data_IF_103438117754
#
_entry.id   IF_103438117754
#
_cell.length_a   1.000
_cell.length_b   1.000
_cell.length_c   1.000
_cell.angle_alpha   90.00
_cell.angle_beta   90.00
_cell.angle_gamma   90.00
#
_symmetry.space_group_name_H-M   'P 1'
#
loop_
_entity.id
_entity.type
_entity.pdbx_description
1 polymer ?
#
# COMPACT_ATOMS: atom_id res chain seq x y z
N UNK A 1 -13.10 -0.97 10.51
CA UNK A 1 -12.10 -1.74 10.02
C UNK A 1 -11.77 -2.98 9.66
N UNK A 2 -11.44 -3.65 11.26
CA UNK A 2 -10.63 -4.70 11.53
C UNK A 2 -11.72 -5.77 11.09
N UNK A 3 -13.14 -6.04 11.30
CA UNK A 3 -13.69 -6.96 10.63
C UNK A 3 -13.67 -7.13 9.24
N UNK A 4 -13.59 -6.22 8.20
CA UNK A 4 -13.67 -5.88 7.14
C UNK A 4 -11.90 -6.48 6.55
N UNK A 5 -10.87 -6.10 6.87
CA UNK A 5 -9.82 -6.32 6.82
C UNK A 5 -9.11 -7.95 6.76
N UNK A 6 -10.13 -8.46 7.87
CA UNK A 6 -9.47 -9.82 8.49
C UNK A 6 -10.68 -11.24 7.83
N UNK A 7 -11.50 -10.68 7.14
CA UNK A 7 -12.82 -10.97 6.81
C UNK A 7 -12.28 -12.07 5.27
N UNK A 8 -11.80 -11.65 4.50
CA UNK A 8 -10.95 -12.67 3.59
C UNK A 8 -10.19 -14.00 4.36
N UNK A 9 -9.57 -13.76 5.67
CA UNK A 9 -8.68 -14.33 6.23
C UNK A 9 -9.65 -15.44 6.67
N UNK A 10 -10.69 -15.00 7.28
CA UNK A 10 -11.49 -15.57 8.48
C UNK A 10 -12.42 -16.56 7.20
N UNK A 11 -12.89 -16.25 5.93
CA UNK A 11 -13.51 -17.09 5.04
C UNK A 11 -12.42 -18.21 4.77
N UNK A 12 -10.97 -17.81 4.01
CA UNK A 12 -9.93 -19.07 3.93
C UNK A 12 -10.10 -19.77 5.04
N UNK A 13 -9.99 -19.78 6.03
CA UNK A 13 -9.88 -20.54 7.45
C UNK A 13 -11.30 -21.37 7.56
N UNK A 14 -12.73 -20.67 7.05
CA UNK A 14 -13.70 -21.85 7.51
C UNK A 14 -13.74 -23.15 5.57
N UNK A 15 -13.22 -22.46 5.27
CA UNK A 15 -12.78 -22.91 3.89
C UNK A 15 -11.89 -24.53 4.21
N UNK A 16 -10.88 -24.06 4.58
CA UNK A 16 -9.73 -25.21 5.15
C UNK A 16 -10.23 -25.58 6.09
N UNK A 17 -11.03 -25.19 7.24
CA UNK A 17 -12.14 -26.19 8.17
C UNK A 17 -12.77 -27.00 7.68
N UNK A 18 -13.07 -26.44 6.57
CA UNK A 18 -14.53 -27.66 5.60
C UNK A 18 -14.04 -28.51 4.87
N UNK A 19 -12.25 -28.58 5.01
CA UNK A 19 -11.47 -29.56 4.08
C UNK A 19 -11.78 -30.85 4.56
N UNK A 20 -12.07 -30.97 5.94
CA UNK A 20 -11.83 -31.72 7.37
C UNK A 20 -13.35 -32.25 7.20
N UNK A 21 -13.65 -33.40 6.96
CA UNK A 21 -15.09 -34.23 7.03
C UNK A 21 -15.99 -33.52 8.51
N UNK A 22 -15.46 -34.65 9.20
CA UNK A 22 -16.03 -34.05 10.43
C UNK A 22 -16.24 -32.78 11.24
N UNK A 23 -15.36 -31.72 10.90
CA UNK A 23 -15.67 -30.54 10.71
C UNK A 23 -16.61 -30.04 10.39
N UNK A 24 -16.78 -30.24 8.52
CA UNK A 24 -17.56 -30.14 7.93
C UNK A 24 -19.03 -30.54 8.24
N UNK A 25 -19.18 -31.34 8.62
CA UNK A 25 -21.03 -32.02 8.99
C UNK A 25 -20.89 -31.27 10.65
N UNK A 26 -19.98 -30.65 11.19
CA UNK A 26 -20.29 -30.13 12.03
C UNK A 26 -20.86 -28.87 12.23
N UNK A 27 -20.53 -27.59 11.35
CA UNK A 27 -20.82 -27.00 11.05
C UNK A 27 -21.96 -27.04 10.10
N UNK A 28 -22.51 -27.76 8.95
CA UNK A 28 -23.65 -27.73 8.77
C UNK A 28 -24.83 -28.35 9.65
N UNK A 29 -24.37 -29.14 11.00
CA UNK A 29 -25.69 -29.14 11.42
C UNK A 29 -25.64 -28.37 12.58
N UNK A 30 -24.49 -27.27 12.83
CA UNK A 30 -25.02 -25.64 13.63
C UNK A 30 -25.58 -24.66 12.71
N UNK A 31 -25.51 -25.09 11.38
CA UNK A 31 -25.90 -24.24 10.28
C UNK A 31 -27.93 -24.28 10.01
N UNK A 32 -27.50 -25.47 10.04
CA UNK A 32 -29.00 -26.23 10.05
C UNK A 32 -29.98 -25.98 11.67
N UNK A 33 -29.53 -26.05 12.89
CA UNK A 33 -30.01 -25.56 14.05
C UNK A 33 -30.18 -24.31 14.11
N UNK A 34 -29.03 -23.31 13.39
CA UNK A 34 -29.44 -21.94 13.95
C UNK A 34 -30.26 -21.24 12.67
N UNK A 35 -30.58 -21.74 11.29
CA UNK A 35 -30.93 -20.75 10.47
C UNK A 35 -32.11 -21.90 9.27
N UNK A 36 -32.05 -23.27 9.67
CA UNK A 36 -32.81 -23.99 8.93
C UNK A 36 -31.88 -24.34 8.06
N UNK A 37 -30.31 -24.05 7.75
CA UNK A 37 -29.51 -24.30 6.52
C UNK A 37 -29.82 -23.37 5.51
N UNK A 38 -30.46 -21.96 5.76
CA UNK A 38 -30.72 -21.07 4.68
C UNK A 38 -29.31 -20.49 4.17
N UNK A 39 -28.85 -20.07 5.06
CA UNK A 39 -27.38 -19.50 4.39
C UNK A 39 -25.91 -20.18 5.53
N UNK A 40 -24.95 -20.25 4.58
CA UNK A 40 -23.68 -20.56 4.70
C UNK A 40 -23.18 -19.95 5.92
N UNK A 41 -22.62 -20.27 7.09
CA UNK A 41 -21.60 -19.69 7.89
C UNK A 41 -20.28 -18.74 7.08
N UNK A 42 -19.91 -19.01 5.94
CA UNK A 42 -19.30 -18.44 4.79
C UNK A 42 -20.11 -17.08 4.45
N UNK A 43 -21.05 -17.45 4.35
CA UNK A 43 -22.24 -16.32 4.23
C UNK A 43 -22.66 -14.95 4.89
N UNK A 44 -22.40 -15.83 6.11
CA UNK A 44 -22.98 -14.84 7.27
C UNK A 44 -21.78 -13.89 7.74
N UNK A 45 -20.51 -14.37 7.49
CA UNK A 45 -19.54 -13.25 7.90
C UNK A 45 -19.71 -12.49 6.87
N UNK A 46 -20.20 -12.27 5.79
CA UNK A 46 -20.22 -10.85 5.04
C UNK A 46 -21.12 -10.02 5.11
N UNK A 47 -22.43 -10.24 6.00
CA UNK A 47 -23.45 -9.84 6.97
C UNK A 47 -23.06 -8.14 7.34
N UNK A 48 -22.17 -8.44 8.12
CA UNK A 48 -21.97 -7.41 8.78
C UNK A 48 -21.34 -6.01 8.25
N UNK A 49 -20.36 -6.76 6.98
CA UNK A 49 -19.94 -5.60 6.15
C UNK A 49 -20.66 -5.36 5.27
N UNK A 50 -21.96 -5.95 4.75
CA UNK A 50 -23.25 -5.48 4.10
C UNK A 50 -23.81 -4.90 4.36
N UNK A 51 -23.91 -4.73 6.00
CA UNK A 51 -24.94 -3.94 6.04
C UNK A 51 -24.28 -2.72 6.72
N UNK A 52 -23.25 -2.06 6.90
CA UNK A 52 -22.65 -1.22 7.44
C UNK A 52 -22.68 0.22 5.85
N UNK A 53 -22.11 -0.64 4.61
CA UNK A 53 -22.44 -0.76 3.48
C UNK A 53 -24.07 0.08 3.01
N UNK A 54 -24.73 -0.05 3.52
CA UNK A 54 -26.48 0.18 3.05
C UNK A 54 -26.79 1.16 4.40
N UNK A 55 -26.36 1.38 5.87
CA UNK A 55 -26.80 2.84 6.78
C UNK A 55 -26.80 3.98 6.15
N UNK A 56 -25.85 4.24 4.84
CA UNK A 56 -25.84 5.89 4.21
C UNK A 56 -27.20 5.48 3.40
N UNK A 57 -27.73 4.80 2.62
CA UNK A 57 -29.23 4.46 1.81
C UNK A 57 -30.29 4.83 3.02
N UNK A 58 -30.01 3.89 3.78
CA UNK A 58 -31.43 4.06 4.85
C UNK A 58 -31.67 5.35 5.56
N UNK A 59 -30.65 5.73 6.02
CA UNK A 59 -30.70 7.78 6.48
C UNK A 59 -30.99 8.49 5.67
N UNK A 60 -30.39 8.63 4.02
CA UNK A 60 -30.93 9.08 2.94
C UNK A 60 -32.28 8.84 2.79
N UNK A 61 -32.97 8.11 2.94
CA UNK A 61 -34.41 7.95 2.70
C UNK A 61 -35.58 8.31 3.87
N UNK A 62 -34.74 8.42 5.45
CA UNK A 62 -35.73 8.61 6.38
C UNK A 62 -35.34 10.14 6.09
N UNK A 63 -34.28 11.10 5.43
CA UNK A 63 -34.38 12.08 5.21
C UNK A 63 -34.95 12.74 4.67
N UNK A 64 -35.76 12.36 3.27
CA UNK A 64 -36.51 12.42 2.18
C UNK A 64 -37.75 12.81 3.22
N UNK A 65 -37.94 11.75 4.20
CA UNK A 65 -39.52 11.63 4.89
C UNK A 65 -39.83 12.37 6.05
N UNK A 66 -38.54 12.87 6.20
CA UNK A 66 -38.40 14.08 7.57
C UNK A 66 -38.68 15.66 6.63
N UNK A 67 -39.31 15.87 7.73
CA UNK A 67 -40.15 17.15 7.07
C UNK A 67 -38.69 18.36 7.78
N UNK A 68 -38.69 19.57 6.73
CA UNK A 68 -37.73 20.35 6.79
C UNK A 68 -38.62 22.08 7.55
N UNK A 69 -38.97 22.20 9.02
CA UNK A 69 -37.23 22.33 9.18
C UNK A 69 -37.57 21.50 10.79
N UNK A 70 -36.94 20.39 11.29
CA UNK A 70 -37.00 19.96 12.21
C UNK A 70 -35.17 19.09 13.11
N UNK A 71 -35.27 19.61 14.63
CA UNK A 71 -34.06 19.25 14.60
C UNK A 71 -33.34 17.89 14.86
N UNK A 72 -34.32 16.72 13.87
CA UNK A 72 -34.37 15.53 13.95
C UNK A 72 -33.55 15.59 12.21
N UNK A 73 -34.12 16.44 10.92
CA UNK A 73 -33.88 16.15 9.82
C UNK A 73 -32.16 16.64 10.11
N UNK A 74 -31.65 17.66 10.58
CA UNK A 74 -30.24 18.16 10.98
C UNK A 74 -29.31 16.98 12.25
N UNK A 75 -30.12 16.01 12.66
CA UNK A 75 -29.37 14.80 13.73
C UNK A 75 -29.38 13.84 12.25
N UNK A 76 -30.11 13.71 11.31
CA UNK A 76 -30.33 12.44 10.12
C UNK A 76 -28.85 13.07 9.10
N UNK A 77 -28.79 14.39 8.82
CA UNK A 77 -27.92 14.58 7.92
C UNK A 77 -26.42 14.60 8.39
N UNK A 78 -26.05 14.79 9.74
CA UNK A 78 -24.85 14.74 10.12
C UNK A 78 -24.66 13.19 10.75
N UNK A 79 -25.68 12.28 10.72
CA UNK A 79 -25.84 10.80 10.65
C UNK A 79 -25.19 10.28 9.37
N UNK A 80 -25.86 10.92 8.05
CA UNK A 80 -25.55 10.44 6.74
C UNK A 80 -24.19 10.69 6.76
N UNK A 81 -23.51 12.35 6.59
CA UNK A 81 -22.15 12.43 6.99
C UNK A 81 -21.34 11.26 7.59
N UNK A 82 -21.46 11.20 8.97
CA UNK A 82 -20.84 10.15 9.28
C UNK A 82 -20.71 8.53 8.78
N UNK A 83 -21.97 8.22 8.13
CA UNK A 83 -22.06 7.01 7.83
C UNK A 83 -20.83 6.87 6.35
N UNK A 84 -21.06 8.11 5.78
CA UNK A 84 -20.02 8.05 4.60
C UNK A 84 -18.88 7.73 4.71
N UNK A 85 -18.36 8.68 5.84
CA UNK A 85 -17.09 8.85 5.85
C UNK A 85 -16.43 7.46 6.65
N UNK A 86 -17.60 6.40 7.39
CA UNK A 86 -17.43 5.08 8.01
C UNK A 86 -17.11 4.52 6.91
N UNK A 87 -17.72 4.87 5.36
CA UNK A 87 -17.49 3.59 4.45
C UNK A 87 -16.06 4.08 3.44
N UNK A 88 -15.21 5.33 3.71
CA UNK A 88 -14.29 5.42 3.45
C UNK A 88 -13.12 5.06 3.93
N UNK A 89 -13.55 5.40 5.37
CA UNK A 89 -12.66 4.74 6.41
C UNK A 89 -12.51 3.35 6.49
N UNK A 90 -13.73 2.67 5.99
CA UNK A 90 -13.74 1.28 6.16
C UNK A 90 -12.67 0.57 4.57
N UNK A 91 -12.83 1.47 3.79
CA UNK A 91 -12.02 1.27 2.97
C UNK A 91 -10.45 1.69 2.46
N UNK A 92 -10.32 2.33 3.55
CA UNK A 92 -8.95 3.11 3.92
C UNK A 92 -8.53 1.79 4.64
N UNK A 93 -8.33 1.33 5.66
CA UNK A 93 -8.41 0.28 6.71
C UNK A 93 -7.75 -1.15 5.65
N UNK A 94 -8.90 -1.27 4.90
CA UNK A 94 -8.61 -2.42 3.41
C UNK A 94 -7.24 -2.13 3.08
N UNK A 95 -7.46 -1.34 2.45
CA UNK A 95 -6.22 -0.66 1.93
C UNK A 95 -4.93 -0.58 2.43
N UNK A 96 -4.78 0.30 3.63
CA UNK A 96 -3.71 -0.27 4.62
C UNK A 96 -3.17 -1.66 4.64
N UNK A 97 -4.55 -2.50 5.02
CA UNK A 97 -4.17 -3.89 5.09
C UNK A 97 -3.72 -4.53 4.35
N UNK A 98 -4.01 -4.43 2.82
CA UNK A 98 -3.56 -4.77 2.14
C UNK A 98 -2.12 -4.85 1.48
N UNK A 99 -2.16 -3.51 2.03
CA UNK A 99 -0.36 -2.61 1.41
C UNK A 99 0.31 -3.31 2.46
N UNK A 100 0.36 -3.58 3.74
CA UNK A 100 1.19 -4.68 4.86
C UNK A 100 1.41 -5.64 4.52
N UNK A 101 0.58 -6.20 3.94
CA UNK A 101 0.89 -7.57 3.29
C UNK A 101 1.62 -7.69 1.89
N UNK A 102 1.77 -6.99 1.30
CA UNK A 102 2.56 -6.39 0.33
C UNK A 102 3.75 -6.18 0.51
N UNK A 103 4.01 -5.15 1.51
CA UNK A 103 5.56 -5.10 2.55
C UNK A 103 6.41 -6.44 2.79
N UNK A 104 5.18 -6.83 3.89
CA UNK A 104 5.37 -8.46 4.49
C UNK A 104 6.17 -9.29 3.06
N UNK A 105 5.35 -9.45 2.07
CA UNK A 105 5.85 -10.35 1.04
C UNK A 105 7.43 -9.69 0.52
N UNK A 106 7.01 -8.24 0.39
CA UNK A 106 8.77 -7.99 -0.32
C UNK A 106 10.09 -7.95 0.35
N UNK A 107 9.55 -7.72 1.87
CA UNK A 107 10.01 -7.99 2.76
C UNK A 107 10.78 -9.47 2.89
N UNK A 108 10.23 -10.47 2.52
CA UNK A 108 10.59 -12.23 2.90
C UNK A 108 11.59 -12.42 1.73
N UNK A 109 11.19 -11.71 0.20
CA UNK A 109 11.53 -11.85 -0.97
C UNK A 109 13.17 -11.18 -0.93
N UNK A 110 13.47 -9.98 0.05
CA UNK A 110 14.65 -10.00 -0.09
C UNK A 110 16.00 -10.25 1.01
N UNK A 111 16.78 -11.16 0.33
CA UNK A 111 18.12 -11.62 1.37
C UNK A 111 18.68 -10.50 1.86
N UNK A 112 19.24 -10.70 2.77
CA UNK A 112 20.23 -9.91 3.36
C UNK A 112 20.17 -8.47 3.71
N UNK A 113 18.98 -8.52 3.70
CA UNK A 113 18.53 -7.15 4.27
C UNK A 113 19.35 -6.70 5.20
N UNK A 114 19.89 -5.90 5.95
CA UNK A 114 20.11 -5.09 6.57
C UNK A 114 19.03 -3.71 7.57
N UNK A 115 19.38 -3.69 8.17
CA UNK A 115 18.04 -2.66 9.32
C UNK A 115 18.48 -3.08 10.56
N UNK A 116 18.01 -1.54 11.35
CA UNK A 116 18.09 -1.66 12.98
C UNK A 116 17.39 -2.50 13.69
N UNK A 117 18.01 -3.66 14.36
CA UNK A 117 17.11 -4.35 15.38
C UNK A 117 15.96 -3.85 15.95
N UNK A 118 14.85 -4.54 15.19
CA UNK A 118 13.34 -4.62 16.00
C UNK A 118 12.61 -3.25 14.84
N UNK A 119 13.18 -3.01 13.59
CA UNK A 119 12.67 -2.52 12.40
C UNK A 119 12.19 -3.46 11.61
N UNK A 120 11.49 -2.65 10.86
CA UNK A 120 10.30 -3.86 9.45
C UNK A 120 10.35 -2.65 8.43
N UNK A 121 9.74 -3.10 7.36
CA UNK A 121 10.07 -2.25 6.06
C UNK A 121 8.31 -1.60 5.88
N UNK A 122 7.54 -1.78 6.37
CA UNK A 122 6.37 -0.82 7.25
C UNK A 122 6.60 0.07 8.21
N UNK A 123 7.55 0.44 8.86
CA UNK A 123 7.69 1.30 10.08
C UNK A 123 8.85 2.56 8.70
N UNK A 124 9.11 2.11 7.42
CA UNK A 124 9.49 3.42 6.79
C UNK A 124 8.58 3.74 5.84
N UNK A 125 7.17 3.28 6.15
CA UNK A 125 6.07 3.82 5.32
C UNK A 125 5.27 3.14 4.38
N UNK A 126 4.48 3.38 3.49
CA UNK A 126 3.53 2.37 2.40
C UNK A 126 4.56 2.00 1.31
N UNK A 127 4.36 0.84 0.35
CA UNK A 127 4.98 0.97 -0.52
C UNK A 127 4.65 1.84 -1.87
N UNK A 128 5.39 2.92 -2.29
CA UNK A 128 4.69 3.30 -3.23
C UNK A 128 5.01 2.81 -4.87
N UNK A 129 5.93 1.87 -5.03
CA UNK A 129 6.72 1.87 -6.77
C UNK A 129 7.80 0.95 -6.92
N UNK A 130 7.90 -0.50 -7.36
CA UNK A 130 9.35 -1.27 -7.46
C UNK A 130 9.22 -0.88 -9.35
N UNK A 131 10.76 -1.18 -9.73
CA UNK A 131 10.95 -1.56 -10.57
C UNK A 131 12.66 -1.75 -11.15
N UNK A 132 12.80 -2.13 -12.80
CA UNK A 132 14.59 -1.82 -12.86
C UNK A 132 14.87 -0.79 -12.97
N UNK A 133 16.06 -0.54 -12.51
CA UNK A 133 16.77 0.80 -13.16
C UNK A 133 18.30 0.64 -12.81
N UNK A 134 18.66 1.17 -14.01
CA UNK A 134 20.50 1.33 -14.23
C UNK A 134 20.59 2.48 -13.16
N UNK A 135 21.73 2.27 -12.35
CA UNK A 135 22.00 2.92 -11.12
C UNK A 135 23.57 3.29 -11.16
N UNK A 136 24.28 4.30 -10.59
CA UNK A 136 25.62 4.78 -11.03
C UNK A 136 25.62 5.04 -9.79
N UNK A 137 26.74 4.74 -9.09
CA UNK A 137 26.96 5.70 -7.77
C UNK A 137 28.23 6.27 -8.11
N UNK A 138 28.39 7.39 -7.59
CA UNK A 138 29.26 8.67 -8.08
C UNK A 138 31.17 8.19 -7.26
N UNK A 139 30.63 7.70 -5.87
CA UNK A 139 31.41 7.53 -5.02
C UNK A 139 32.34 6.13 -6.13
N UNK A 140 32.06 5.34 -6.65
CA UNK A 140 32.89 4.29 -7.55
C UNK A 140 32.69 4.16 -8.46
N UNK A 141 31.86 5.31 -9.48
CA UNK A 141 31.54 5.48 -11.03
C UNK A 141 31.43 4.25 -11.35
N UNK A 142 30.35 3.81 -10.32
CA UNK A 142 30.22 2.11 -11.50
C UNK A 142 28.73 2.03 -11.40
N UNK A 143 28.32 1.76 -13.13
CA UNK A 143 26.91 1.57 -13.07
C UNK A 143 26.82 0.12 -13.10
N UNK A 144 25.16 -0.43 -12.22
CA UNK A 144 24.92 -1.42 -12.19
C UNK A 144 23.22 -1.71 -12.16
N UNK A 145 22.82 -2.77 -12.70
CA UNK A 145 21.01 -3.00 -12.77
C UNK A 145 21.15 -3.02 -11.29
N UNK A 146 19.99 -2.53 -10.98
CA UNK A 146 19.41 -3.10 -9.90
C UNK A 146 18.00 -2.64 -9.97
N UNK A 147 17.21 -3.48 -8.92
CA UNK A 147 15.63 -3.60 -8.59
C UNK A 147 15.57 -2.46 -7.52
N UNK A 148 14.58 -1.66 -8.27
CA UNK A 148 14.48 -0.44 -6.86
C UNK A 148 13.45 -0.86 -6.12
N UNK A 149 13.10 -0.63 -4.77
CA UNK A 149 11.71 -0.96 -4.28
C UNK A 149 11.77 0.44 -3.14
N UNK A 150 10.42 1.37 -3.46
CA UNK A 150 10.14 2.60 -3.15
C UNK A 150 9.47 2.70 -1.77
N UNK A 151 9.99 2.73 -0.80
CA UNK A 151 8.67 3.54 0.25
C UNK A 151 8.57 5.01 0.51
N UNK A 152 7.82 5.09 1.10
CA UNK A 152 7.51 7.07 1.92
C UNK A 152 8.35 7.45 2.14
N UNK A 153 9.86 6.53 3.12
CA UNK A 153 11.07 6.96 4.02
C UNK A 153 12.24 6.31 3.59
N UNK A 154 12.47 5.43 2.50
CA UNK A 154 13.63 4.56 1.54
C UNK A 154 13.10 4.13 0.70
N UNK A 155 14.25 4.28 -0.16
CA UNK A 155 14.63 3.50 -1.52
C UNK A 155 15.39 2.27 -1.31
N UNK A 156 14.97 1.33 -1.37
CA UNK A 156 16.05 0.31 -1.45
C UNK A 156 16.64 -0.38 -2.85
N UNK A 157 17.70 -0.36 -2.88
CA UNK A 157 18.51 -0.80 -4.27
C UNK A 157 18.92 -2.38 -3.94
N UNK A 158 18.36 -3.52 -4.80
CA UNK A 158 18.27 -4.55 -4.71
C UNK A 158 19.39 -5.49 -5.99
N UNK A 159 19.69 -6.59 -5.89
CA UNK A 159 20.01 -7.01 -7.20
C UNK A 159 19.47 -8.74 -6.98
N UNK A 160 18.58 -8.31 -8.44
CA UNK A 160 17.32 -9.62 -9.01
C UNK A 160 18.31 -10.93 -8.89
N UNK A 161 18.16 -12.11 -8.12
CA UNK A 161 18.28 -13.39 -8.35
C UNK A 161 16.87 -14.54 -9.03
N UNK A 162 16.32 -14.33 -9.88
CA UNK A 162 15.23 -14.73 -9.99
C UNK A 162 13.94 -14.59 -9.36
N UNK A 163 13.09 -15.10 -8.38
CA UNK A 163 12.44 -14.71 -8.08
C UNK A 163 12.64 -14.14 -6.20
N UNK A 164 13.95 -13.75 -5.84
CA UNK A 164 13.99 -13.45 -4.65
C UNK A 164 15.21 -12.28 -4.92
N UNK A 165 15.47 -11.43 -3.83
CA UNK A 165 16.40 -10.28 -4.30
C UNK A 165 17.26 -10.00 -3.24
N UNK A 166 18.54 -9.52 -3.36
CA UNK A 166 19.96 -9.69 -2.49
C UNK A 166 20.21 -7.93 -2.17
N UNK A 167 19.51 -7.75 -1.01
CA UNK A 167 20.22 -6.24 -0.65
C UNK A 167 21.40 -5.50 -0.89
N UNK A 168 21.21 -4.40 -1.23
CA UNK A 168 22.95 -3.98 -1.79
C UNK A 168 23.28 -2.96 -1.38
N UNK A 169 21.74 -1.80 -0.97
CA UNK A 169 22.29 -0.27 -0.66
C UNK A 169 20.90 0.13 -0.32
N UNK A 170 20.78 1.25 0.70
CA UNK A 170 19.62 2.00 1.06
C UNK A 170 19.37 3.43 0.79
N UNK A 171 18.82 4.07 0.22
CA UNK A 171 18.97 5.64 0.32
C UNK A 171 17.52 6.18 1.26
N UNK A 172 17.77 6.59 2.20
CA UNK A 172 16.87 7.37 3.25
C UNK A 172 16.33 8.55 2.56
N UNK A 173 15.05 9.03 2.20
CA UNK A 173 14.82 9.68 0.92
C UNK A 173 15.25 11.19 1.65
N UNK A 174 14.40 11.29 3.06
CA UNK A 174 14.79 12.62 3.68
C UNK A 174 15.84 13.36 3.55
N UNK A 175 17.14 12.30 3.72
CA UNK A 175 18.58 12.99 2.95
C UNK A 175 18.65 13.25 1.77
N UNK A 176 18.37 13.29 0.45
CA UNK A 176 18.23 13.12 -1.09
C UNK A 176 17.81 13.81 -1.30
N UNK A 177 17.68 15.35 -2.38
CA UNK A 177 16.61 15.40 -3.27
C UNK A 177 16.99 15.21 -4.85
N UNK A 178 16.25 15.04 -5.63
CA UNK A 178 16.22 15.31 -6.86
C UNK A 178 16.50 16.33 -7.30
N UNK A 179 17.97 16.17 -8.14
CA UNK A 179 18.64 17.15 -9.19
C UNK A 179 17.97 16.86 -10.38
N UNK A 180 17.44 17.57 -10.58
CA UNK A 180 16.67 18.97 -11.88
C UNK A 180 17.63 18.96 -13.67
N UNK A 181 18.95 19.49 -12.59
CA UNK A 181 19.83 20.34 -13.50
C UNK A 181 20.88 19.69 -14.16
N UNK A 182 20.76 18.34 -13.87
CA UNK A 182 21.43 17.41 -14.77
C UNK A 182 21.26 17.01 -16.55
N UNK A 183 21.03 18.05 -16.91
CA UNK A 183 20.83 17.80 -18.45
C UNK A 183 21.96 18.43 -19.28
N UNK A 184 22.46 17.49 -19.45
CA UNK A 184 23.18 16.70 -21.05
C UNK A 184 24.68 16.35 -20.92
N UNK A 185 24.63 15.48 -21.68
CA UNK A 185 25.68 14.56 -22.24
C UNK A 185 25.16 14.21 -23.60
N UNK A 186 25.60 14.22 -24.52
CA UNK A 186 25.34 13.87 -25.79
C UNK A 186 26.50 12.28 -25.83
N UNK A 187 26.25 10.89 -25.29
CA UNK A 187 26.27 10.04 -25.65
C UNK A 187 25.38 9.09 -26.19
N UNK A 188 25.99 8.27 -27.19
CA UNK A 188 25.13 7.33 -27.88
C UNK A 188 23.65 6.64 -27.42
N UNK A 189 23.33 5.98 -28.04
CA UNK A 189 21.73 5.53 -27.80
C UNK A 189 22.01 4.04 -26.68
N UNK A 190 22.77 4.33 -25.52
CA UNK A 190 22.27 3.04 -24.52
C UNK A 190 20.43 2.76 -24.77
N UNK A 191 20.12 1.68 -24.27
CA UNK A 191 19.03 1.53 -23.84
C UNK A 191 18.68 2.01 -22.40
N UNK A 192 19.09 2.89 -21.80
CA UNK A 192 18.94 3.22 -21.09
C UNK A 192 19.26 5.31 -21.14
N UNK A 193 18.20 5.38 -21.46
CA UNK A 193 18.19 6.79 -22.49
C UNK A 193 17.95 8.25 -21.43
N UNK A 194 16.76 7.88 -20.27
CA UNK A 194 16.44 8.59 -19.64
C UNK A 194 16.93 8.84 -17.96
N UNK A 195 18.29 9.54 -17.80
CA UNK A 195 18.53 9.58 -16.59
C UNK A 195 18.01 10.93 -15.85
N UNK A 196 18.05 10.65 -14.04
CA UNK A 196 17.58 11.49 -13.40
C UNK A 196 18.52 11.46 -11.61
N UNK A 197 18.96 12.31 -11.06
CA UNK A 197 19.91 12.64 -10.28
C UNK A 197 19.65 12.95 -8.80
N UNK A 198 19.90 11.94 -7.85
CA UNK A 198 19.56 11.89 -6.60
C UNK A 198 20.71 12.45 -5.84
N UNK A 199 20.79 13.55 -4.94
CA UNK A 199 22.20 14.39 -4.19
C UNK A 199 21.81 14.06 -3.19
N UNK A 200 23.00 13.65 -2.00
CA UNK A 200 22.43 14.03 -0.53
C UNK A 200 22.32 15.03 -0.45
N UNK A 201 21.77 15.78 0.95
CA UNK A 201 21.72 17.56 0.99
C UNK A 201 23.23 18.12 1.57
N UNK A 202 23.92 16.94 1.97
CA UNK A 202 25.01 17.30 1.94
C UNK A 202 26.20 17.75 1.07
N UNK A 203 25.97 16.89 -0.24
CA UNK A 203 26.41 16.96 -1.49
C UNK A 203 27.57 15.72 -1.29
N UNK A 204 27.53 15.30 -0.07
CA UNK A 204 28.81 14.13 -0.47
C UNK A 204 28.64 12.95 -1.57
N UNK A 205 27.25 12.55 -1.80
CA UNK A 205 27.10 11.47 -2.25
C UNK A 205 25.82 11.77 -3.35
N UNK A 206 26.26 11.36 -4.53
CA UNK A 206 25.25 11.29 -5.43
C UNK A 206 24.84 9.99 -6.04
N UNK A 207 23.64 9.53 -6.83
CA UNK A 207 23.29 8.80 -7.80
C UNK A 207 22.74 9.31 -8.52
N UNK A 208 23.04 8.28 -9.56
CA UNK A 208 22.28 9.03 -11.31
C UNK A 208 21.43 7.61 -11.52
N UNK A 209 20.18 7.46 -11.37
CA UNK A 209 19.25 6.39 -11.93
C UNK A 209 19.05 6.55 -13.21
N UNK A 210 19.20 5.39 -14.41
CA UNK A 210 18.58 5.93 -15.67
C UNK A 210 17.95 4.68 -16.08
N UNK A 211 16.40 5.36 -16.27
CA UNK A 211 15.32 4.37 -16.67
C UNK A 211 15.03 3.93 -18.50
N UNK A 212 14.53 3.32 -18.49
CA UNK A 212 14.38 2.76 -19.92
C UNK A 212 14.19 3.66 -21.07
N UNK A 213 12.69 4.76 -20.78
CA UNK A 213 12.00 5.54 -21.52
C UNK A 213 11.49 6.84 -20.44
N UNK A 214 11.77 8.04 -21.18
CA UNK A 214 11.08 9.41 -20.36
C UNK A 214 10.26 9.23 -19.94
N UNK A 215 8.79 8.63 -19.92
CA UNK A 215 7.67 8.43 -19.45
C UNK A 215 7.91 7.38 -17.65
N UNK A 216 8.62 6.29 -18.17
CA UNK A 216 9.14 5.97 -16.74
C UNK A 216 10.00 6.60 -15.89
N UNK A 217 10.62 7.43 -16.39
CA UNK A 217 11.76 7.93 -15.19
C UNK A 217 10.77 9.59 -14.84
N UNK A 218 10.17 9.56 -15.60
CA UNK A 218 8.63 10.94 -14.92
C UNK A 218 7.78 10.25 -14.07
N UNK A 219 7.14 9.12 -14.10
CA UNK A 219 6.59 8.09 -13.01
C UNK A 219 7.52 8.06 -11.80
N UNK A 220 8.58 7.64 -12.14
CA UNK A 220 9.95 7.84 -10.57
C UNK A 220 10.07 9.06 -10.43
N UNK A 221 10.20 10.44 -10.92
CA UNK A 221 10.33 11.28 -10.37
C UNK A 221 8.85 12.02 -9.89
N UNK A 222 7.84 11.08 -9.90
CA UNK A 222 6.46 11.83 -9.15
C UNK A 222 6.43 10.85 -7.91
N UNK A 223 6.94 9.90 -8.35
CA UNK A 223 6.48 8.73 -7.08
C UNK A 223 7.58 8.79 -5.96
N UNK A 224 8.54 9.44 -6.02
CA UNK A 224 9.30 9.76 -5.29
C UNK A 224 9.29 11.51 -4.56
N UNK A 225 8.88 12.29 -5.08
CA UNK A 225 8.44 13.30 -5.05
C UNK A 225 6.56 13.19 -3.66
N UNK A 226 6.04 12.38 -3.99
CA UNK A 226 4.72 11.50 -3.49
C UNK A 226 5.42 11.29 -2.03
N UNK A 227 6.28 10.58 -2.38
CA UNK A 227 6.80 9.73 -1.29
C UNK A 227 7.34 10.99 -0.19
N UNK A 228 8.91 11.63 -0.41
CA UNK A 228 9.07 12.71 0.23
C UNK A 228 7.97 13.81 1.13
N UNK A 229 7.05 13.87 0.19
CA UNK A 229 5.96 14.74 0.73
C UNK A 229 4.80 13.98 1.84
N UNK A 230 4.69 12.86 1.53
CA UNK A 230 4.32 11.86 2.35
C UNK A 230 5.41 11.78 4.01
N UNK A 231 6.66 12.06 3.76
CA UNK A 231 7.73 11.85 4.97
C UNK A 231 7.49 13.11 5.90
N UNK A 232 6.95 14.31 5.56
CA UNK A 232 6.75 15.62 6.04
C UNK A 232 5.37 15.71 6.07
N UNK A 233 4.62 15.40 6.99
CA UNK A 233 2.97 15.78 7.56
C UNK A 233 3.51 17.40 7.35
N UNK A 234 2.20 18.04 6.63
CA UNK A 234 2.15 19.26 6.62
C UNK A 234 1.95 19.71 8.12
N UNK A 235 2.73 20.71 8.74
CA UNK A 235 2.40 21.00 10.12
C UNK A 235 1.17 21.32 10.58
N UNK A 236 0.54 20.99 10.61
CA UNK A 236 -0.88 21.44 10.92
C UNK A 236 -1.01 22.65 11.65
N UNK A 237 -1.88 23.41 11.01
CA UNK A 237 -2.26 24.79 11.09
C UNK A 237 -3.53 24.66 11.77
#
# INVERSE_FOLDING_TARGET
>A
GDFCSNLPSAQERVDKICENELLRLKIQECERRSNEGKFRLRDLLHVPMQRVLKYHLLVRELIKNTDKPSSERDSLERALEAMQDLSLYVNEVKRDHESLQVIEEIQKSINDLRMPANTSLKDYGRFQKDGELKVTCHSDNRQRNRHIFLFDKVMLMCKAKGDTYSFKDAIVLGEFRVDESAYSQDKKPDKWISPFVMVKHDRTTAYTFYAKTADQRDKWKEAIAMALDNSQPVNGR
#
